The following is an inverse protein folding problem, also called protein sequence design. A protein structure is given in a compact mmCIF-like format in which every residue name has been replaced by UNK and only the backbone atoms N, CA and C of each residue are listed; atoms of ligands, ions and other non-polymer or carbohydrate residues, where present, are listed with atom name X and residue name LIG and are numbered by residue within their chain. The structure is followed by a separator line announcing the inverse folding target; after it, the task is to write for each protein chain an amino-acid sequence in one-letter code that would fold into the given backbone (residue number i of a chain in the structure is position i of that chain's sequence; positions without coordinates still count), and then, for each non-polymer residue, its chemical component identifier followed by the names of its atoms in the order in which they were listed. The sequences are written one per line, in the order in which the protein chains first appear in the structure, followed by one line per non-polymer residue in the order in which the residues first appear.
data_IF_511363425712
#
_entry.id   IF_511363425712
#
_cell.length_a   1.000
_cell.length_b   1.000
_cell.length_c   1.000
_cell.angle_alpha   90.00
_cell.angle_beta   90.00
_cell.angle_gamma   90.00
#
_symmetry.space_group_name_H-M   'P 1'
#
loop_
_entity.id
_entity.type
_entity.pdbx_description
1 polymer ?
#
# COMPACT_ATOMS: atom_id res chain seq x y z
N UNK A 1 34.62 25.89 6.81
CA UNK A 1 33.63 25.76 6.15
C UNK A 1 33.26 24.60 4.96
N UNK A 2 32.74 23.63 6.28
CA UNK A 2 32.16 22.44 4.44
C UNK A 2 31.21 23.04 3.60
N UNK A 3 31.68 22.67 2.87
CA UNK A 3 31.04 23.04 0.97
C UNK A 3 29.42 22.48 1.53
N UNK A 4 28.79 23.06 1.11
CA UNK A 4 27.50 23.10 0.12
C UNK A 4 27.23 22.24 -0.36
N UNK A 5 27.73 21.04 -0.38
CA UNK A 5 27.46 20.26 -1.06
C UNK A 5 25.78 19.98 -1.38
N UNK A 6 25.28 20.02 -2.39
CA UNK A 6 23.97 19.56 -2.52
C UNK A 6 23.73 18.36 -2.23
N UNK A 7 23.20 17.95 -1.26
CA UNK A 7 22.74 16.51 -0.48
C UNK A 7 21.75 16.22 -1.73
N UNK A 8 22.16 15.21 -2.80
CA UNK A 8 21.34 14.96 -3.87
C UNK A 8 20.37 14.03 -3.44
N UNK A 9 18.99 14.98 -3.36
CA UNK A 9 17.81 14.46 -2.87
C UNK A 9 17.56 12.55 -3.62
N UNK A 10 16.80 11.74 -2.69
CA UNK A 10 17.00 10.68 -3.18
C UNK A 10 15.31 10.15 -3.93
N UNK A 11 14.55 11.92 -4.34
CA UNK A 11 13.47 11.44 -4.94
C UNK A 11 13.07 12.22 -6.30
N UNK A 12 12.55 11.92 -7.04
CA UNK A 12 12.21 12.27 -7.99
C UNK A 12 10.75 13.35 -7.58
N UNK A 13 10.51 15.09 -7.15
CA UNK A 13 9.82 15.23 -7.12
C UNK A 13 8.41 15.19 -7.94
N UNK A 14 8.43 15.29 -9.26
CA UNK A 14 7.27 15.16 -10.09
C UNK A 14 6.69 13.93 -9.91
N UNK A 15 7.63 12.86 -9.41
CA UNK A 15 6.81 11.45 -9.70
C UNK A 15 5.72 11.22 -8.04
N UNK A 16 6.05 12.29 -7.05
CA UNK A 16 5.56 11.87 -5.89
C UNK A 16 3.73 12.09 -5.73
N UNK A 17 2.99 11.63 -5.40
CA UNK A 17 1.36 11.79 -5.01
C UNK A 17 1.12 12.25 -3.75
N UNK A 18 2.40 12.07 -3.18
CA UNK A 18 1.90 12.94 -1.50
C UNK A 18 1.61 14.66 -1.73
N UNK A 19 0.56 14.88 -1.05
CA UNK A 19 -0.16 16.28 -1.29
C UNK A 19 0.84 17.58 -0.43
N UNK A 20 1.81 16.79 0.75
CA UNK A 20 2.89 17.48 1.43
C UNK A 20 4.17 17.66 0.94
N UNK A 21 4.71 16.47 -0.32
CA UNK A 21 6.13 17.03 -0.58
C UNK A 21 6.16 16.85 -2.17
N UNK A 22 7.07 17.63 -2.94
CA UNK A 22 7.06 17.91 -4.15
C UNK A 22 8.01 18.84 -4.63
N UNK A 23 8.06 19.45 -5.73
CA UNK A 23 9.25 20.18 -5.96
C UNK A 23 9.68 21.39 -4.84
N UNK A 24 8.57 21.88 -4.87
CA UNK A 24 8.89 23.34 -3.98
C UNK A 24 8.92 22.80 -2.36
N UNK A 25 8.69 21.29 -1.64
CA UNK A 25 8.93 21.12 -0.88
C UNK A 25 9.70 19.64 -0.57
N UNK A 26 10.83 19.17 -1.17
CA UNK A 26 10.92 17.83 -1.31
C UNK A 26 11.27 17.60 0.46
N UNK A 27 11.51 15.90 0.34
CA UNK A 27 11.34 15.39 1.38
C UNK A 27 13.34 15.05 1.81
N UNK A 28 13.31 15.26 2.83
CA UNK A 28 14.50 16.07 3.40
C UNK A 28 15.65 14.94 4.46
N UNK A 29 14.47 14.16 5.26
CA UNK A 29 15.52 13.14 5.82
C UNK A 29 14.55 11.53 6.17
N UNK A 30 14.85 10.95 7.30
CA UNK A 30 14.23 9.68 7.60
C UNK A 30 12.92 9.75 8.06
N UNK A 31 12.94 10.92 8.97
CA UNK A 31 11.28 11.23 9.13
C UNK A 31 10.35 11.31 8.18
N UNK A 32 10.83 12.09 6.95
CA UNK A 32 9.75 12.13 6.47
C UNK A 32 9.57 10.49 5.39
N UNK A 33 10.59 9.91 4.68
CA UNK A 33 11.28 8.54 4.33
C UNK A 33 9.87 7.72 4.64
N UNK A 34 9.79 7.71 6.34
CA UNK A 34 8.93 6.83 7.49
C UNK A 34 7.41 6.61 7.04
N UNK A 35 6.68 7.86 6.69
CA UNK A 35 5.84 7.86 6.07
C UNK A 35 5.71 7.88 4.70
N UNK A 36 6.67 8.53 3.86
CA UNK A 36 6.22 8.81 2.57
C UNK A 36 6.26 7.30 2.01
N UNK A 37 7.19 6.70 1.76
CA UNK A 37 7.26 5.34 1.27
C UNK A 37 6.24 4.18 1.57
N UNK A 38 5.81 3.82 2.95
CA UNK A 38 4.50 3.15 2.99
C UNK A 38 3.57 3.69 2.35
N UNK A 39 2.94 5.38 2.25
CA UNK A 39 2.17 6.09 1.91
C UNK A 39 2.07 6.25 0.05
N UNK A 40 3.56 6.17 -0.36
CA UNK A 40 3.29 6.50 -1.42
C UNK A 40 2.75 4.90 -2.81
N UNK A 41 3.01 3.68 -1.44
CA UNK A 41 2.63 2.59 -2.00
C UNK A 41 1.16 2.33 -1.86
N UNK A 42 0.47 3.22 -1.25
CA UNK A 42 -0.81 3.17 -0.80
C UNK A 42 -1.62 3.71 -1.96
N UNK A 43 -0.84 5.16 -1.92
CA UNK A 43 -1.56 6.03 -3.20
C UNK A 43 -1.69 5.36 -4.65
N UNK A 44 -0.53 4.46 -4.68
CA UNK A 44 -0.17 4.07 -5.95
C UNK A 44 -1.76 2.87 -6.24
N UNK A 45 -1.35 2.38 -5.20
CA UNK A 45 -2.22 1.35 -5.34
C UNK A 45 -4.01 1.75 -5.30
N UNK A 46 -4.43 2.76 -4.60
CA UNK A 46 -5.46 3.62 -5.14
C UNK A 46 -5.83 4.43 -6.17
N UNK A 47 -4.40 4.60 -6.90
CA UNK A 47 -4.72 4.91 -8.12
C UNK A 47 -4.89 4.21 -9.11
N UNK A 48 -4.46 2.63 -9.25
CA UNK A 48 -4.74 1.84 -9.53
C UNK A 48 -6.29 1.04 -9.37
N UNK A 49 -6.51 1.62 -8.41
CA UNK A 49 -7.99 0.92 -7.91
C UNK A 49 -9.64 1.62 -8.76
N UNK A 50 -9.07 3.17 -8.62
CA UNK A 50 -9.54 3.84 -9.36
C UNK A 50 -9.73 3.67 -10.77
N UNK A 51 -8.85 3.50 -11.32
CA UNK A 51 -8.28 3.42 -13.13
C UNK A 51 -9.20 2.57 -13.18
N UNK A 52 -9.52 1.18 -12.19
CA UNK A 52 -9.82 -0.22 -12.55
C UNK A 52 -11.43 -0.21 -12.58
N UNK A 53 -11.82 0.52 -11.39
CA UNK A 53 -13.23 1.15 -11.16
C UNK A 53 -13.82 1.74 -12.07
N UNK A 54 -13.12 2.74 -12.80
CA UNK A 54 -13.76 3.10 -13.84
C UNK A 54 -13.64 2.74 -14.97
N UNK A 55 -13.19 1.80 -15.59
CA UNK A 55 -12.79 0.48 -16.54
C UNK A 55 -13.88 -0.80 -16.37
N UNK A 56 -14.76 -0.35 -14.94
CA UNK A 56 -16.10 -1.51 -14.79
C UNK A 56 -17.24 -1.03 -15.77
N UNK A 57 -17.65 -2.18 -16.62
CA UNK A 57 -19.28 -1.79 -17.24
C UNK A 57 -20.28 -1.95 -16.17
N UNK A 58 -21.26 -1.20 -15.87
CA UNK A 58 -22.53 -1.50 -15.41
C UNK A 58 -23.30 -2.69 -15.69
N UNK A 59 -22.97 -3.72 -15.88
CA UNK A 59 -22.98 -4.88 -15.86
C UNK A 59 -22.15 -5.37 -17.22
N UNK A 60 -21.70 -7.35 -16.76
CA UNK A 60 -20.95 -7.64 -17.24
C UNK A 60 -21.82 -8.88 -17.99
N UNK A 61 -21.93 -9.61 -19.44
CA UNK A 61 -22.22 -10.98 -19.91
C UNK A 61 -21.33 -11.66 -18.89
N UNK A 62 -21.96 -12.95 -18.78
CA UNK A 62 -21.49 -14.54 -18.17
C UNK A 62 -20.23 -14.09 -18.69
N UNK A 63 -19.52 -14.32 -20.03
CA UNK A 63 -18.07 -14.50 -20.83
C UNK A 63 -17.54 -13.51 -20.19
N UNK A 64 -17.52 -12.19 -19.82
CA UNK A 64 -16.51 -11.10 -19.15
C UNK A 64 -16.55 -10.79 -17.38
N UNK A 65 -17.42 -11.49 -17.01
CA UNK A 65 -17.54 -11.84 -15.13
C UNK A 65 -16.59 -11.69 -14.34
N UNK A 66 -15.44 -12.34 -15.32
CA UNK A 66 -13.97 -12.50 -14.77
C UNK A 66 -13.47 -11.02 -14.58
N UNK A 67 -14.10 -9.99 -15.41
CA UNK A 67 -13.27 -8.81 -15.13
C UNK A 67 -13.65 -8.08 -13.56
N UNK A 68 -14.59 -8.30 -13.22
CA UNK A 68 -15.55 -7.83 -11.83
C UNK A 68 -15.20 -8.78 -10.61
N UNK A 69 -14.99 -10.46 -10.76
CA UNK A 69 -14.66 -11.17 -9.90
C UNK A 69 -12.93 -10.91 -9.55
N UNK A 70 -12.81 -10.95 -10.64
CA UNK A 70 -10.69 -10.65 -10.24
C UNK A 70 -10.35 -9.53 -9.98
N UNK A 71 -11.26 -8.28 -9.99
CA UNK A 71 -10.98 -7.17 -9.30
C UNK A 71 -11.71 -7.61 -7.75
N UNK A 72 -12.57 -8.07 -7.56
CA UNK A 72 -13.22 -8.09 -5.96
C UNK A 72 -12.09 -8.77 -5.74
N UNK A 73 -11.47 -9.91 -5.96
CA UNK A 73 -10.62 -11.15 -4.94
C UNK A 73 -9.18 -10.08 -5.20
N UNK A 74 -8.49 -9.49 -5.97
CA UNK A 74 -7.60 -8.20 -5.73
C UNK A 74 -7.93 -7.70 -4.14
N UNK A 75 -8.46 -7.30 -4.64
CA UNK A 75 -9.62 -5.62 -3.38
C UNK A 75 -9.61 -6.96 -2.33
N UNK A 76 -10.12 -7.85 -1.71
CA UNK A 76 -10.37 -8.84 -0.80
C UNK A 76 -8.89 -9.30 -0.42
N UNK A 77 -7.99 -9.95 -0.70
CA UNK A 77 -7.20 -10.68 -0.25
C UNK A 77 -5.95 -9.45 -0.40
N UNK A 78 -5.65 -8.88 -1.21
CA UNK A 78 -4.49 -7.64 -0.86
C UNK A 78 -4.17 -6.48 -1.16
N UNK A 79 -5.76 -5.97 -1.45
CA UNK A 79 -5.57 -4.26 -1.02
C UNK A 79 -6.04 -4.13 0.45
N UNK A 80 -7.32 -4.59 0.95
CA UNK A 80 -7.82 -4.49 2.36
C UNK A 80 -7.10 -4.71 3.06
N UNK A 81 -6.30 -5.80 2.64
CA UNK A 81 -5.30 -6.47 3.56
C UNK A 81 -4.05 -5.87 3.98
N UNK A 82 -4.01 -4.82 2.51
CA UNK A 82 -2.84 -4.20 3.03
C UNK A 82 -3.00 -2.60 3.64
N UNK A 83 -4.18 -2.08 3.49
CA UNK A 83 -4.59 -1.17 4.31
C UNK A 83 -4.71 -1.02 5.69
N UNK A 84 -5.44 -2.30 5.98
CA UNK A 84 -5.29 -2.80 7.75
C UNK A 84 -4.24 -3.14 8.16
N UNK A 85 -3.24 -4.01 7.51
CA UNK A 85 -2.21 -4.19 7.81
C UNK A 85 -1.38 -2.78 8.67
N UNK A 86 -0.93 -2.01 7.76
CA UNK A 86 -0.82 -0.65 7.39
C UNK A 86 -0.89 0.24 9.17
N UNK A 87 -2.33 0.31 9.30
CA UNK A 87 -3.15 1.43 10.11
C UNK A 87 -2.79 0.37 11.16
N UNK A 88 -2.70 -0.86 11.03
CA UNK A 88 -2.50 -1.86 12.51
C UNK A 88 -1.18 -1.28 12.85
N UNK A 89 -0.46 -1.24 12.03
CA UNK A 89 0.56 -0.88 12.63
C UNK A 89 1.24 0.13 13.41
N UNK A 90 0.72 1.30 12.26
CA UNK A 90 0.69 2.86 13.25
C UNK A 90 -0.28 2.25 14.75
N UNK A 91 -1.31 2.50 14.84
CA UNK A 91 -2.19 2.10 15.96
C UNK A 91 -1.45 1.41 16.96
N UNK A 92 -1.28 -0.05 16.59
CA UNK A 92 -0.65 -0.44 18.08
C UNK A 92 1.07 -0.84 18.06
N UNK A 93 1.85 -0.04 16.98
CA UNK A 93 3.24 -0.02 16.98
C UNK A 93 4.03 1.24 17.08
N UNK A 94 3.54 1.55 16.30
CA UNK A 94 4.48 3.53 15.77
C UNK A 94 3.67 4.11 16.56
N UNK A 95 2.26 4.42 16.75
CA UNK A 95 2.12 5.64 17.58
C UNK A 95 2.15 5.52 18.73
N UNK A 96 2.02 4.14 19.66
CA UNK A 96 2.52 3.56 20.90
C UNK A 96 3.75 4.32 21.16
N UNK A 97 4.91 4.29 20.44
CA UNK A 97 6.45 4.58 20.51
C UNK A 97 6.35 5.98 20.38
N UNK A 98 5.96 6.38 19.55
CA UNK A 98 5.53 8.22 19.69
C UNK A 98 5.20 9.01 20.66
N UNK A 99 4.41 8.68 21.18
CA UNK A 99 3.87 8.79 22.28
C UNK A 99 4.59 8.32 23.86
N UNK A 100 5.90 8.05 23.60
CA UNK A 100 6.29 7.64 24.92
C UNK A 100 7.68 8.95 24.97
N UNK A 101 7.36 9.75 24.57
CA UNK A 101 8.41 11.16 24.18
C UNK A 101 7.65 12.22 23.39
N UNK A 102 6.66 12.00 22.81
CA UNK A 102 5.91 13.55 22.04
C UNK A 102 4.38 13.25 22.44
N UNK A 103 3.82 14.08 22.50
CA UNK A 103 2.51 14.38 22.26
C UNK A 103 1.84 14.56 21.09
N UNK A 104 0.67 13.58 20.92
CA UNK A 104 0.70 13.21 19.39
C UNK A 104 -0.70 14.02 19.05
N UNK A 105 -0.97 14.72 18.00
CA UNK A 105 -2.16 15.01 17.62
C UNK A 105 -3.39 14.92 17.95
N UNK A 106 -4.32 15.37 18.17
CA UNK A 106 -5.60 14.57 18.55
C UNK A 106 -6.19 14.49 17.23
N UNK A 107 -5.72 15.22 15.92
CA UNK A 107 -6.15 14.83 14.66
C UNK A 107 -6.07 13.09 13.92
N UNK A 108 -4.52 13.29 14.46
CA UNK A 108 -3.69 11.74 14.38
C UNK A 108 -4.14 10.77 14.87
N UNK A 109 -4.69 10.54 16.21
CA UNK A 109 -5.48 10.07 16.68
C UNK A 109 -6.73 10.11 17.03
N UNK A 110 -7.67 10.62 15.75
CA UNK A 110 -8.49 10.99 15.57
C UNK A 110 -9.72 9.55 15.34
N UNK A 111 -11.06 9.62 14.97
CA UNK A 111 -12.17 9.33 14.55
C UNK A 111 -12.12 8.55 13.56
N UNK A 112 -11.46 9.45 12.64
CA UNK A 112 -11.25 9.48 11.16
C UNK A 112 -10.62 8.07 10.73
N UNK A 113 -10.27 7.04 11.31
CA UNK A 113 -9.81 6.00 11.18
C UNK A 113 -10.62 5.28 11.65
N UNK A 114 -11.87 5.14 12.34
CA UNK A 114 -12.97 3.91 12.55
C UNK A 114 -13.61 4.65 11.43
N UNK A 115 -14.09 5.18 10.76
CA UNK A 115 -14.62 6.02 9.66
C UNK A 115 -14.46 5.38 8.51
N UNK A 116 -12.74 5.70 8.41
CA UNK A 116 -11.86 5.06 6.94
C UNK A 116 -11.95 2.98 6.95
N UNK A 117 -11.54 2.95 7.83
CA UNK A 117 -12.05 1.74 8.24
C UNK A 117 -13.01 1.05 7.94
N UNK A 118 -14.58 1.63 8.31
CA UNK A 118 -15.80 1.20 8.19
C UNK A 118 -15.80 1.19 6.47
N UNK A 119 -15.24 2.06 6.13
CA UNK A 119 -15.52 2.39 4.10
C UNK A 119 -14.93 0.91 3.70
N UNK A 120 -13.90 1.06 4.02
CA UNK A 120 -13.05 -0.13 3.65
C UNK A 120 -13.89 -1.32 4.01
N UNK A 121 -14.38 -1.97 5.31
CA UNK A 121 -14.87 -3.27 5.29
C UNK A 121 -16.33 -3.23 4.91
N UNK A 122 -17.08 -1.67 4.59
CA UNK A 122 -18.23 -1.72 3.42
C UNK A 122 -17.68 -2.06 2.53
N UNK A 123 -16.83 -1.75 1.37
CA UNK A 123 -16.04 -2.55 0.13
C UNK A 123 -15.86 -3.70 0.09
N UNK A 124 -15.34 -4.13 1.06
CA UNK A 124 -14.64 -5.29 1.29
C UNK A 124 -16.04 -6.59 1.29
N UNK A 125 -17.06 -5.96 2.14
CA UNK A 125 -18.15 -6.51 1.98
C UNK A 125 -19.18 -6.70 0.60
N UNK A 126 -18.90 -5.68 0.09
CA UNK A 126 -19.66 -5.44 -1.77
C UNK A 126 -18.49 -6.80 -2.59
N UNK A 127 -17.54 -6.78 -2.30
CA UNK A 127 -16.66 -7.32 -3.17
C UNK A 127 -16.93 -9.31 -2.54
N UNK A 128 -16.92 -9.28 -1.48
CA UNK A 128 -17.64 -10.48 -1.30
C UNK A 128 -18.78 -11.38 -1.83
N UNK A 129 -19.70 -10.20 -2.46
CA UNK A 129 -20.54 -10.34 -2.43
C UNK A 129 -20.38 -10.95 -4.24
N UNK A 130 -19.90 -9.87 -4.78
CA UNK A 130 -19.21 -10.27 -6.27
C UNK A 130 -18.53 -11.93 -6.14
N UNK A 131 -17.75 -11.72 -5.58
CA UNK A 131 -16.98 -13.17 -5.25
C UNK A 131 -17.90 -14.60 -4.62
N UNK A 132 -19.18 -14.64 -4.13
CA UNK A 132 -20.02 -14.92 -4.08
C UNK A 132 -20.89 -15.32 -5.06
N UNK A 133 -21.57 -14.17 -6.04
CA UNK A 133 -22.14 -13.99 -7.29
C UNK A 133 -20.82 -14.57 -8.31
N UNK A 134 -19.45 -14.94 -8.06
CA UNK A 134 -18.66 -15.53 -9.25
C UNK A 134 -18.65 -14.44 -10.30
N UNK A 135 -18.93 -13.11 -10.01
CA UNK A 135 -19.00 -12.16 -10.91
C UNK A 135 -19.99 -11.94 -12.07
N UNK A 136 -21.43 -12.64 -11.70
CA UNK A 136 -22.29 -12.89 -12.68
C UNK A 136 -23.53 -11.44 -12.33
N UNK A 137 -24.41 -10.93 -12.57
CA UNK A 137 -25.10 -10.30 -12.05
C UNK A 137 -24.85 -9.50 -10.67
N UNK A 138 -23.71 -8.45 -10.97
CA UNK A 138 -23.11 -8.14 -9.92
C UNK A 138 -23.38 -6.12 -10.28
N UNK A 139 -24.38 -6.00 -11.05
CA UNK A 139 -24.62 -3.97 -11.39
C UNK A 139 -24.87 -3.49 -10.42
N UNK A 140 -25.54 -3.86 -9.01
CA UNK A 140 -25.64 -3.48 -8.22
C UNK A 140 -24.32 -3.09 -6.79
N UNK A 141 -23.60 -4.41 -7.15
CA UNK A 141 -22.12 -4.36 -5.89
C UNK A 141 -21.22 -3.28 -7.21
N UNK A 142 -20.99 -3.07 -8.71
CA UNK A 142 -20.35 -2.12 -9.09
C UNK A 142 -20.73 -1.31 -8.92
N UNK A 143 -22.01 -0.55 -9.27
CA UNK A 143 -22.28 0.98 -9.30
C UNK A 143 -22.13 1.14 -7.44
N UNK A 144 -22.13 0.62 -6.63
CA UNK A 144 -21.48 0.62 -5.54
C UNK A 144 -20.20 1.23 -4.95
N UNK A 145 -19.74 0.28 -5.82
CA UNK A 145 -18.23 -0.27 -5.99
C UNK A 145 -17.75 1.71 -6.31
N UNK A 146 -17.87 1.95 -7.39
CA UNK A 146 -17.52 3.59 -8.22
C UNK A 146 -18.22 4.38 -7.71
N UNK A 147 -19.72 4.54 -6.72
CA UNK A 147 -19.59 5.38 -5.64
C UNK A 147 -19.01 5.52 -4.89
N UNK A 148 -18.03 4.30 -3.98
CA UNK A 148 -17.59 4.31 -2.26
C UNK A 148 -16.15 4.59 -2.89
N UNK A 149 -15.49 4.41 -3.82
CA UNK A 149 -14.02 4.55 -4.35
C UNK A 149 -13.52 5.38 -4.56
N UNK A 150 -13.98 6.59 -5.12
CA UNK A 150 -13.81 7.69 -5.11
C UNK A 150 -13.47 8.53 -3.63
N UNK A 151 -14.33 8.55 -3.07
CA UNK A 151 -15.25 9.29 -1.52
C UNK A 151 -14.04 8.16 -0.65
N UNK A 152 -13.46 6.81 -0.63
CA UNK A 152 -12.75 6.48 0.16
C UNK A 152 -11.27 7.21 0.06
N UNK A 153 -10.76 6.95 -1.48
CA UNK A 153 -9.69 7.59 -2.16
C UNK A 153 -9.31 9.65 -1.34
N UNK A 154 -10.23 10.11 -1.31
CA UNK A 154 -10.18 11.34 -0.46
C UNK A 154 -10.12 11.46 0.39
N UNK A 155 -10.57 11.21 1.19
CA UNK A 155 -10.73 10.81 2.88
C UNK A 155 -9.47 10.02 2.97
N UNK A 156 -8.60 8.89 2.67
CA UNK A 156 -7.55 8.18 2.69
C UNK A 156 -6.45 9.30 2.54
N UNK A 157 -6.48 10.27 1.17
CA UNK A 157 -5.44 11.30 1.14
C UNK A 157 -5.44 12.16 2.17
N UNK A 158 -6.28 12.81 2.32
CA UNK A 158 -6.59 13.64 3.32
C UNK A 158 -6.05 13.05 5.01
N UNK A 159 -6.17 12.00 4.96
CA UNK A 159 -5.81 11.19 6.25
C UNK A 159 -4.11 10.88 6.34
N UNK A 160 -3.62 10.89 5.19
CA UNK A 160 -2.28 10.53 4.92
C UNK A 160 -1.46 11.45 4.53
N UNK A 161 -1.80 12.56 4.67
CA UNK A 161 -1.51 14.15 3.87
C UNK A 161 -1.33 14.32 5.39
N UNK A 162 -2.45 14.98 6.70
CA UNK A 162 -2.43 15.05 8.10
C UNK A 162 -1.49 14.32 8.72
N UNK A 163 -0.88 12.95 8.64
CA UNK A 163 0.22 12.31 9.11
C UNK A 163 1.14 12.50 8.80
N UNK A 164 1.82 12.79 7.40
CA UNK A 164 2.90 13.48 6.82
C UNK A 164 3.17 14.88 7.20
N UNK A 165 2.14 15.54 7.44
CA UNK A 165 1.99 17.00 7.97
C UNK A 165 2.79 17.14 9.39
N UNK A 166 1.86 16.07 10.34
CA UNK A 166 2.45 16.11 12.03
C UNK A 166 3.29 15.27 12.20
N UNK A 167 3.93 14.15 11.84
CA UNK A 167 4.44 13.64 12.80
C UNK A 167 5.72 13.42 12.20
N UNK A 168 6.41 13.33 11.24
CA UNK A 168 7.74 13.84 10.87
C UNK A 168 8.39 15.06 11.85
N UNK A 169 7.97 16.12 12.14
CA UNK A 169 8.74 16.97 13.10
C UNK A 169 8.66 16.53 14.27
N UNK A 170 7.57 15.41 14.52
CA UNK A 170 7.54 15.40 16.06
C UNK A 170 9.10 14.10 15.81
N UNK A 171 8.75 13.40 15.12
CA UNK A 171 10.11 12.65 14.77
C UNK A 171 11.60 13.21 15.23
N UNK A 172 12.04 14.52 14.39
CA UNK A 172 13.10 15.59 14.39
C UNK A 172 12.89 15.82 15.55
N UNK A 173 12.29 15.99 16.14
CA UNK A 173 12.08 16.77 17.66
C UNK A 173 12.78 16.07 18.74
N UNK A 174 12.54 15.14 18.93
CA UNK A 174 11.89 13.75 20.17
C UNK A 174 13.08 12.41 19.79
N UNK A 175 13.16 12.10 18.69
CA UNK A 175 13.59 10.64 18.10
C UNK A 175 15.16 10.59 17.29
N UNK A 176 15.74 9.89 17.53
CA UNK A 176 16.84 9.49 16.21
C UNK A 176 16.34 8.26 15.48
N UNK A 177 17.20 8.47 14.39
CA UNK A 177 17.01 7.26 13.35
C UNK A 177 17.06 6.11 13.72
N UNK A 178 18.23 5.48 14.97
CA UNK A 178 18.45 4.63 15.11
C UNK A 178 16.95 3.50 15.78
N UNK A 179 17.11 4.72 16.58
CA UNK A 179 15.85 4.26 17.59
C UNK A 179 14.13 3.89 16.77
N UNK A 180 13.81 4.65 15.69
CA UNK A 180 13.23 4.66 14.35
C UNK A 180 13.28 3.31 13.57
N UNK A 181 14.49 2.68 13.40
CA UNK A 181 15.30 1.49 12.78
C UNK A 181 14.74 0.46 13.59
N UNK A 182 14.94 0.40 14.91
CA UNK A 182 14.25 -0.89 16.24
C UNK A 182 13.06 -0.65 15.92
N UNK A 183 11.97 0.47 15.97
CA UNK A 183 10.76 0.26 15.46
C UNK A 183 9.88 -0.31 14.29
N UNK A 184 10.22 0.09 13.03
CA UNK A 184 10.14 0.01 11.98
C UNK A 184 10.42 -2.04 12.15
N UNK A 185 11.88 -2.70 12.16
CA UNK A 185 12.38 -3.22 12.43
C UNK A 185 11.29 -4.50 13.72
N UNK A 186 10.48 -4.49 14.00
CA UNK A 186 9.25 -4.74 14.94
C UNK A 186 7.89 -4.61 14.47
N UNK A 187 7.67 -3.54 13.46
CA UNK A 187 6.49 -3.70 12.32
C UNK A 187 7.01 -4.93 11.07
N UNK A 188 8.17 -4.42 10.44
CA UNK A 188 8.32 -5.83 9.52
C UNK A 188 8.54 -7.21 10.24
N UNK A 189 8.63 -7.09 11.21
CA UNK A 189 7.84 -8.57 12.18
C UNK A 189 6.65 -9.08 12.29
N UNK A 190 5.73 -7.80 12.78
CA UNK A 190 4.91 -7.73 13.20
C UNK A 190 3.94 -8.75 11.74
N UNK A 191 4.34 -7.54 10.38
CA UNK A 191 3.58 -8.30 9.13
C UNK A 191 4.05 -9.38 8.75
N UNK A 192 4.84 -10.10 9.16
CA UNK A 192 5.57 -11.53 8.56
C UNK A 192 5.48 -11.38 7.39
N UNK A 193 5.73 -12.89 6.95
CA UNK A 193 6.10 -13.05 5.50
C UNK A 193 4.68 -12.77 4.29
N UNK A 194 3.24 -12.78 5.02
CA UNK A 194 1.93 -12.29 4.55
C UNK A 194 2.48 -10.84 3.86
N UNK A 195 2.17 -10.32 5.21
CA UNK A 195 2.48 -8.80 4.84
C UNK A 195 3.58 -8.17 3.51
N UNK A 196 4.43 -8.89 4.05
CA UNK A 196 6.00 -8.33 3.19
C UNK A 196 5.54 -8.55 1.51
N UNK A 197 4.86 -10.17 1.71
CA UNK A 197 4.38 -10.94 0.47
C UNK A 197 4.04 -9.20 -0.40
N UNK A 198 3.05 -9.29 -0.16
CA UNK A 198 1.74 -7.71 -0.31
C UNK A 198 2.16 -6.69 -0.99
N UNK A 199 3.19 -6.23 0.41
CA UNK A 199 3.22 -4.70 0.68
C UNK A 199 4.88 -4.49 -0.57
N UNK A 200 6.00 -5.19 -0.11
CA UNK A 200 7.18 -5.05 -1.01
C UNK A 200 7.11 -4.74 -2.29
N UNK A 201 6.48 -5.65 -3.01
CA UNK A 201 6.20 -5.51 -4.77
C UNK A 201 5.60 -4.17 -4.95
N UNK A 202 4.65 -4.09 -4.46
CA UNK A 202 3.99 -3.02 -4.45
C UNK A 202 4.41 -1.44 -4.56
N UNK A 203 5.22 -1.46 -3.18
CA UNK A 203 6.25 -0.26 -2.63
C UNK A 203 7.31 -0.34 -4.11
N UNK A 204 8.10 -1.11 -4.14
CA UNK A 204 9.00 -1.24 -5.30
C UNK A 204 8.56 -0.96 -6.79
N UNK A 205 6.86 -1.01 -7.17
CA UNK A 205 6.73 -0.49 -8.14
C UNK A 205 5.97 1.04 -8.08
N UNK A 206 5.51 1.47 -7.10
CA UNK A 206 5.32 3.03 -6.42
C UNK A 206 6.48 3.27 -6.71
N UNK A 207 7.77 2.98 -5.98
CA UNK A 207 9.82 3.87 -6.59
C UNK A 207 10.38 4.37 -7.55
N UNK A 208 9.21 2.63 -8.50
CA UNK A 208 9.86 2.83 -9.95
C UNK A 208 9.03 4.28 -10.59
N UNK A 209 8.37 4.92 -9.74
CA UNK A 209 7.52 6.72 -9.95
C UNK A 209 8.14 7.80 -9.35
N UNK A 210 8.42 7.66 -8.30
CA UNK A 210 8.81 8.66 -7.50
C UNK A 210 10.25 8.71 -7.38
N UNK A 211 10.80 7.33 -6.89
CA UNK A 211 12.54 7.60 -6.18
C UNK A 211 13.71 7.16 -7.90
N UNK A 212 14.74 8.13 -6.70
CA UNK A 212 15.77 7.68 -8.07
C UNK A 212 16.42 6.53 -7.78
N UNK A 213 16.47 5.96 -9.03
CA UNK A 213 17.17 4.59 -8.54
C UNK A 213 17.93 4.46 -7.82
N UNK A 214 19.11 5.09 -7.93
CA UNK A 214 19.90 4.68 -6.69
C UNK A 214 19.48 4.64 -5.18
N UNK A 215 18.22 5.17 -5.07
CA UNK A 215 17.42 5.18 -3.89
C UNK A 215 16.76 3.68 -3.30
N UNK A 216 16.42 3.51 -4.60
CA UNK A 216 15.60 2.33 -4.87
C UNK A 216 17.01 1.12 -4.65
N UNK A 217 17.72 1.03 -5.01
CA UNK A 217 18.81 0.24 -4.85
C UNK A 217 19.68 0.51 -3.56
N UNK A 218 19.70 1.56 -2.81
CA UNK A 218 19.67 1.51 -1.06
C UNK A 218 18.63 0.59 -0.32
N UNK A 219 17.54 1.53 -1.03
CA UNK A 219 16.41 0.57 0.15
C UNK A 219 16.25 -0.78 -0.29
N UNK A 220 16.41 -1.10 -1.42
CA UNK A 220 16.94 -2.98 -1.41
C UNK A 220 18.27 -3.83 -0.91
N UNK A 221 18.85 -2.75 -0.50
CA UNK A 221 20.20 -2.80 -0.01
C UNK A 221 20.09 -3.25 1.33
N UNK A 222 19.04 -2.57 2.05
CA UNK A 222 18.66 -2.38 3.62
C UNK A 222 17.99 -4.06 3.63
N UNK A 223 16.97 -4.65 2.69
CA UNK A 223 16.22 -5.78 2.87
C UNK A 223 17.17 -7.02 3.45
N UNK A 224 16.77 -6.98 4.33
CA UNK A 224 17.97 -8.83 4.67
C UNK A 224 17.58 -9.67 3.58
N UNK A 225 19.22 -10.56 3.62
CA UNK A 225 19.12 -10.77 1.92
C UNK A 225 18.28 -12.35 2.30
N UNK A 226 17.88 -12.86 3.51
CA UNK A 226 16.72 -13.92 3.20
C UNK A 226 15.47 -13.35 2.70
N UNK A 227 15.17 -11.99 2.87
CA UNK A 227 13.66 -11.38 2.24
C UNK A 227 14.04 -10.88 0.73
N UNK A 228 15.24 -10.82 0.27
CA UNK A 228 15.90 -10.36 -1.09
C UNK A 228 15.67 -11.52 -1.84
N UNK A 229 15.95 -12.34 -1.25
CA UNK A 229 15.96 -14.13 -2.13
C UNK A 229 14.43 -14.04 -2.45
N UNK A 230 13.29 -14.13 -1.17
CA UNK A 230 11.92 -14.29 -1.30
C UNK A 230 11.33 -13.42 -2.13
N UNK A 231 12.03 -11.83 -2.23
CA UNK A 231 11.19 -10.78 -3.05
C UNK A 231 11.62 -11.78 -4.66
N UNK A 232 12.71 -11.74 -5.15
CA UNK A 232 12.95 -11.56 -6.62
C UNK A 232 12.66 -13.52 -6.85
N UNK A 233 12.48 -14.56 -5.75
CA UNK A 233 12.47 -15.58 -5.94
C UNK A 233 10.64 -16.17 -6.48
N UNK A 234 9.59 -15.22 -5.37
CA UNK A 234 8.67 -16.18 -5.29
C UNK A 234 7.61 -14.15 -5.19
N UNK A 235 7.55 -13.44 -4.64
CA UNK A 235 6.89 -11.94 -3.77
C UNK A 235 7.05 -11.11 -5.47
N UNK A 236 7.88 -10.81 -5.93
CA UNK A 236 7.67 -10.42 -7.78
C UNK A 236 6.92 -10.94 -8.91
N UNK A 237 7.79 -12.39 -8.58
CA UNK A 237 6.76 -13.18 -9.62
C UNK A 237 5.08 -13.88 -9.49
N UNK A 238 5.16 -13.78 -8.56
CA UNK A 238 3.57 -13.61 -7.42
C UNK A 238 2.98 -12.28 -7.87
N UNK A 239 3.32 -11.56 -7.80
CA UNK A 239 2.77 -9.90 -8.32
C UNK A 239 2.69 -9.23 -9.15
N UNK A 240 3.46 -9.97 -10.40
CA UNK A 240 3.46 -9.87 -11.70
C UNK A 240 2.47 -10.67 -12.54
N UNK A 241 2.42 -12.22 -12.00
CA UNK A 241 1.39 -13.05 -12.36
C UNK A 241 0.07 -13.24 -12.12
N UNK A 242 0.21 -12.60 -10.63
CA UNK A 242 -1.33 -13.07 -9.98
C UNK A 242 -1.75 -11.68 -9.63
N UNK A 243 -1.47 -11.05 -8.98
CA UNK A 243 -2.09 -9.76 -8.24
C UNK A 243 -2.05 -8.55 -9.08
N UNK A 244 -1.07 -8.25 -10.20
CA UNK A 244 -1.58 -7.17 -11.32
C UNK A 244 -2.87 -7.64 -12.32
N UNK A 245 -2.12 -8.50 -12.59
CA UNK A 245 -3.50 -8.76 -13.82
C UNK A 245 -5.26 -9.07 -13.32
N UNK A 246 -5.15 -9.49 -11.75
CA UNK A 246 -6.37 -9.50 -11.29
C UNK A 246 -6.72 -7.84 -10.98
N UNK A 247 -5.88 -7.14 -10.25
CA UNK A 247 -5.79 -5.77 -10.36
C UNK A 247 -6.46 -5.06 -11.50
N UNK A 248 -5.91 -5.48 -12.46
CA UNK A 248 -5.93 -4.92 -13.85
C UNK A 248 -7.05 -5.36 -14.57
N UNK A 249 -7.87 -6.24 -14.23
CA UNK A 249 -8.92 -7.26 -14.94
C UNK A 249 -9.76 -6.55 -15.72
N UNK A 250 -10.40 -5.56 -15.01
CA UNK A 250 -11.08 -4.60 -15.88
C UNK A 250 -10.86 -3.66 -16.68
N UNK A 251 -9.12 -3.65 -17.23
CA UNK A 251 -8.71 -2.78 -18.36
C UNK A 251 -8.53 -3.50 -19.47
N UNK A 252 -8.42 -4.82 -19.17
CA UNK A 252 -7.82 -5.74 -20.00
C UNK A 252 -8.97 -6.43 -21.28
N UNK A 253 -8.13 -6.47 -22.38
CA UNK A 253 -9.12 -6.95 -23.42
C UNK A 253 -9.81 -8.21 -23.85
N UNK A 254 -8.76 -8.88 -22.51
CA UNK A 254 -9.09 -10.50 -22.82
C UNK A 254 -8.76 -11.25 -21.60
N UNK A 255 -9.30 -12.53 -21.09
CA UNK A 255 -9.20 -13.25 -20.06
C UNK A 255 -7.81 -13.72 -19.56
N UNK A 256 -6.90 -13.05 -18.65
CA UNK A 256 -5.38 -13.15 -18.22
C UNK A 256 -5.27 -14.45 -18.29
N UNK A 257 -4.29 -15.21 -18.43
CA UNK A 257 -3.85 -16.16 -17.33
C UNK A 257 -2.90 -16.34 -16.18
N UNK A 258 -4.11 -16.16 -15.01
CA UNK A 258 -3.10 -16.14 -13.41
C UNK A 258 -2.70 -17.18 -13.30
N UNK A 259 -1.13 -17.08 -12.87
CA UNK A 259 -0.64 -18.59 -12.31
C UNK A 259 -0.16 -17.67 -11.01
N UNK A 260 -0.60 -18.32 -9.93
CA UNK A 260 0.00 -18.51 -8.26
C UNK A 260 1.37 -19.18 -8.34
N UNK A 261 2.51 -17.74 -7.76
CA UNK A 261 3.44 -18.77 -7.67
C UNK A 261 3.61 -19.96 -6.59
N UNK A 262 4.57 -20.95 -6.47
CA UNK A 262 4.15 -21.69 -5.70
C UNK A 262 5.03 -21.74 -4.29
N UNK A 263 4.00 -21.74 -2.95
CA UNK A 263 4.97 -21.61 -2.18
C UNK A 263 6.31 -21.96 -1.79
N UNK A 264 7.06 -21.15 -1.38
CA UNK A 264 8.50 -21.51 -0.94
C UNK A 264 8.83 -22.87 0.08
N UNK A 265 7.76 -22.96 0.29
CA UNK A 265 7.45 -24.70 1.14
C UNK A 265 8.55 -24.45 2.21
N UNK A 266 9.13 -23.22 3.08
CA UNK A 266 9.60 -23.21 4.55
C UNK A 266 8.35 -23.25 4.93
N UNK A 267 9.33 -23.96 6.49
CA UNK A 267 8.25 -24.34 7.39
C UNK A 267 7.77 -23.55 8.54
N UNK A 268 8.20 -22.34 8.32
CA UNK A 268 7.80 -21.16 8.87
C UNK A 268 6.86 -20.18 8.08
N UNK A 269 6.76 -20.04 6.62
CA UNK A 269 5.59 -19.57 5.44
C UNK A 269 4.57 -20.46 6.14
N UNK A 270 3.62 -20.00 7.34
CA UNK A 270 2.23 -20.20 7.57
C UNK A 270 1.51 -19.26 6.50
N UNK A 271 0.53 -20.19 5.88
CA UNK A 271 -0.13 -19.21 4.98
C UNK A 271 0.23 -18.92 3.42
N UNK A 272 1.13 -19.48 3.36
CA UNK A 272 1.17 -19.77 1.45
C UNK A 272 -0.02 -20.56 1.37
N UNK A 273 -1.01 -20.52 1.21
CA UNK A 273 -2.54 -20.73 0.84
C UNK A 273 -2.16 -21.69 -0.20
N UNK A 274 -2.79 -23.53 -0.68
CA UNK A 274 -2.79 -24.40 -1.36
C UNK A 274 -4.00 -23.79 -2.17
#
# INVERSE_FOLDING_TARGET
MASNEEKEYPFIPEGLTSAVYGPENPPKDWADAGFLIPHEALRFSMNKMLASAEALKDDYEKKESWKVLYFAEWYVEDFASMVHDHHFNEESIYFPWVATKAELPEKVLSKQHEDLVKMLEEMKSICISVKKKKGIKCADEIKKLKEKIPLFIDDMNEHLKEEEEGIPELLRANFTHEEEQVVVGKIIKSEGLGGTRRFLPTLLEAMDKWAKPSFKEIFLASIPPPIQKLLYDYYIPDYNDYVCPKRDAPTLSEKPKIVKVKCCKLPFCCNCVV
#
